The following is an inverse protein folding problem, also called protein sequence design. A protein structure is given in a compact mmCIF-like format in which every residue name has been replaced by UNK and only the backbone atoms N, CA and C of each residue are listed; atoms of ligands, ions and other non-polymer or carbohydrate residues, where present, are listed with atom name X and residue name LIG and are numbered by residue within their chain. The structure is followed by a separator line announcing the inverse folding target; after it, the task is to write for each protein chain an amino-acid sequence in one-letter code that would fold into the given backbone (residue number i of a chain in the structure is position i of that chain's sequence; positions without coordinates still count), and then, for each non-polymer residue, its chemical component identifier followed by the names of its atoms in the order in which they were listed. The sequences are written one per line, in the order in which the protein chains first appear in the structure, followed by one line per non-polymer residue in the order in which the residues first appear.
data_IF_511887848098
#
_entry.id   IF_511887848098
#
_cell.length_a   1.000
_cell.length_b   1.000
_cell.length_c   1.000
_cell.angle_alpha   90.00
_cell.angle_beta   90.00
_cell.angle_gamma   90.00
#
_symmetry.space_group_name_H-M   'P 1'
#
loop_
_entity.id
_entity.type
_entity.pdbx_description
1 polymer ?
#
# COMPACT_ATOMS: atom_id res chain seq x y z
N UNK A 1 23.90 26.08 27.75
CA UNK A 1 25.01 25.84 26.55
C UNK A 1 23.99 25.76 25.24
N UNK A 2 24.44 26.86 24.33
CA UNK A 2 23.15 26.89 23.10
C UNK A 2 23.61 25.53 22.28
N UNK A 3 22.52 25.42 21.57
CA UNK A 3 21.92 24.04 20.81
C UNK A 3 22.59 24.37 19.65
N UNK A 4 23.16 25.68 19.62
CA UNK A 4 23.57 26.19 17.91
C UNK A 4 24.63 25.96 17.22
N UNK A 5 25.34 25.22 18.15
CA UNK A 5 27.42 24.73 17.90
C UNK A 5 27.44 23.94 17.18
N UNK A 6 26.61 22.55 17.57
CA UNK A 6 26.47 21.48 17.13
C UNK A 6 26.55 21.02 15.37
N UNK A 7 25.80 21.72 14.74
CA UNK A 7 25.31 21.85 13.24
C UNK A 7 26.54 22.38 12.37
N UNK A 8 27.98 23.27 12.79
CA UNK A 8 28.46 23.87 11.76
C UNK A 8 29.91 22.99 11.70
N UNK A 9 29.77 21.99 12.74
CA UNK A 9 31.03 20.81 12.54
C UNK A 9 31.04 19.63 11.72
N UNK A 10 29.71 19.17 11.18
CA UNK A 10 29.74 17.92 10.24
C UNK A 10 29.95 18.48 8.70
N UNK A 11 30.22 19.80 8.08
CA UNK A 11 30.60 19.25 6.71
C UNK A 11 31.60 19.48 5.96
N UNK A 12 32.56 19.44 6.72
CA UNK A 12 33.88 19.27 6.28
C UNK A 12 34.80 18.01 6.64
N UNK A 13 34.80 17.26 5.51
CA UNK A 13 35.27 16.31 5.03
C UNK A 13 34.29 14.70 4.21
N UNK A 14 34.10 15.41 3.13
CA UNK A 14 33.99 14.34 2.06
C UNK A 14 35.17 14.31 0.60
N UNK A 15 36.20 13.42 0.76
CA UNK A 15 36.69 13.51 -0.49
C UNK A 15 35.80 13.13 -1.27
N UNK A 16 35.95 14.19 -2.55
CA UNK A 16 35.49 13.93 -3.82
C UNK A 16 35.97 12.51 -4.91
N UNK A 17 35.71 11.27 -4.56
CA UNK A 17 35.53 10.49 -5.56
C UNK A 17 34.69 10.75 -6.70
N UNK A 18 35.24 11.15 -7.79
CA UNK A 18 34.25 11.33 -8.84
C UNK A 18 34.19 10.03 -9.56
N UNK A 19 33.45 9.67 -9.29
CA UNK A 19 33.31 7.78 -10.05
C UNK A 19 31.99 8.61 -10.87
N UNK A 20 32.26 9.26 -12.20
CA UNK A 20 31.78 9.04 -13.41
C UNK A 20 31.51 7.74 -14.32
N UNK A 21 30.59 6.90 -13.41
CA UNK A 21 29.78 5.96 -14.01
C UNK A 21 28.46 6.60 -14.35
N UNK A 22 28.57 6.97 -15.98
CA UNK A 22 26.99 7.24 -16.73
C UNK A 22 25.95 6.32 -16.37
N UNK A 23 25.29 5.88 -15.06
CA UNK A 23 24.81 4.87 -15.56
C UNK A 23 23.28 5.83 -16.06
N UNK A 24 23.05 5.51 -17.29
CA UNK A 24 21.79 6.10 -18.26
C UNK A 24 20.71 5.23 -17.19
N UNK A 25 20.21 5.73 -16.43
CA UNK A 25 18.97 5.31 -16.20
C UNK A 25 18.44 6.15 -16.80
N UNK A 26 17.84 5.26 -17.83
CA UNK A 26 16.44 5.46 -18.74
C UNK A 26 14.94 5.77 -17.64
N UNK A 27 15.21 6.95 -17.43
CA UNK A 27 13.96 7.43 -16.62
C UNK A 27 13.05 7.85 -17.78
N UNK A 28 12.06 6.85 -17.84
CA UNK A 28 10.31 6.63 -18.60
C UNK A 28 10.14 8.06 -18.30
N UNK A 29 9.98 8.90 -19.28
CA UNK A 29 9.49 11.05 -18.76
C UNK A 29 8.48 10.29 -17.93
N UNK A 30 8.38 10.85 -16.63
CA UNK A 30 6.95 10.66 -16.35
C UNK A 30 6.09 12.23 -16.62
N UNK A 31 5.42 12.02 -17.49
CA UNK A 31 4.45 12.45 -17.72
C UNK A 31 3.91 13.33 -16.37
N UNK A 32 4.54 14.63 -16.25
CA UNK A 32 4.24 15.10 -14.76
C UNK A 32 2.57 16.03 -14.99
N UNK A 33 1.95 15.65 -16.08
CA UNK A 33 0.60 16.10 -16.27
C UNK A 33 -0.77 15.46 -15.63
N UNK A 34 -0.69 14.82 -15.62
CA UNK A 34 -1.59 13.80 -15.22
C UNK A 34 -1.87 13.10 -13.74
N UNK A 35 -1.03 13.69 -13.13
CA UNK A 35 -1.48 13.88 -11.10
C UNK A 35 -1.60 15.02 -10.64
N UNK A 36 -2.25 14.64 -9.54
CA UNK A 36 -2.52 16.18 -8.88
C UNK A 36 -1.35 16.90 -8.60
N UNK A 37 -1.91 18.55 -9.35
CA UNK A 37 -0.56 19.04 -9.76
C UNK A 37 -0.29 19.94 -8.18
N UNK A 38 -0.98 19.64 -6.86
CA UNK A 38 -0.29 19.64 -5.48
C UNK A 38 -0.67 18.26 -4.68
N UNK A 39 0.16 18.25 -3.56
CA UNK A 39 0.12 17.10 -2.79
C UNK A 39 -1.52 17.36 -1.63
N UNK A 40 -1.61 16.27 -1.84
CA UNK A 40 -3.32 16.32 -1.20
C UNK A 40 -3.39 15.00 0.51
N UNK A 41 -4.30 15.53 0.79
CA UNK A 41 -4.22 15.02 1.90
C UNK A 41 -5.69 14.09 2.49
N UNK A 42 -5.83 12.95 2.99
CA UNK A 42 -6.91 11.90 2.47
C UNK A 42 -7.15 12.01 4.11
N UNK A 43 -8.35 12.56 4.90
CA UNK A 43 -8.35 11.94 5.80
C UNK A 43 -8.78 10.22 6.46
N UNK A 44 -8.95 10.22 7.85
CA UNK A 44 -9.06 8.59 8.20
C UNK A 44 -10.14 8.24 7.34
N UNK A 45 -11.34 8.80 7.19
CA UNK A 45 -12.62 8.44 7.23
C UNK A 45 -13.25 8.75 5.54
N UNK A 46 -11.88 9.44 4.64
CA UNK A 46 -11.77 9.46 3.57
C UNK A 46 -11.03 8.36 2.72
N UNK A 47 -11.85 8.55 1.26
CA UNK A 47 -11.29 7.18 0.56
C UNK A 47 -10.95 7.87 -1.09
N UNK A 48 -10.00 7.64 -1.77
CA UNK A 48 -9.86 7.90 -2.84
C UNK A 48 -9.61 6.79 -4.07
N UNK A 49 -10.37 5.76 -4.13
CA UNK A 49 -10.22 4.98 -5.86
C UNK A 49 -10.65 5.66 -6.86
N UNK A 50 -10.05 5.23 -7.65
CA UNK A 50 -10.31 5.97 -9.09
C UNK A 50 -9.54 7.57 -9.10
N UNK A 51 -9.14 8.14 -7.60
CA UNK A 51 -8.83 9.46 -7.56
C UNK A 51 -10.17 10.33 -7.50
N UNK A 52 -11.24 10.04 -7.22
CA UNK A 52 -12.27 10.33 -6.87
C UNK A 52 -12.68 10.37 -4.67
N UNK A 53 -12.55 11.66 -4.31
CA UNK A 53 -12.68 11.35 -3.20
C UNK A 53 -14.19 10.78 -2.51
N UNK A 54 -14.00 10.24 -1.49
CA UNK A 54 -15.44 10.11 -0.81
C UNK A 54 -15.10 9.75 0.30
N UNK A 55 -16.43 9.36 1.13
CA UNK A 55 -16.57 8.92 2.96
C UNK A 55 -17.36 7.99 2.59
N UNK A 56 -17.57 6.80 2.43
CA UNK A 56 -17.64 5.19 2.54
C UNK A 56 -18.43 4.83 3.58
N UNK A 57 -19.39 5.11 4.51
CA UNK A 57 -19.76 4.49 5.96
C UNK A 57 -19.65 3.33 5.96
N UNK A 58 -19.71 2.14 5.07
CA UNK A 58 -19.63 1.02 5.20
C UNK A 58 -18.14 0.02 4.76
N UNK A 59 -17.35 1.01 4.38
CA UNK A 59 -16.46 0.66 3.80
C UNK A 59 -14.85 -0.64 5.06
N UNK A 60 -14.37 -1.49 4.02
CA UNK A 60 -13.66 -2.74 4.65
C UNK A 60 -12.43 -1.77 4.14
N UNK A 61 -12.05 -1.32 3.10
CA UNK A 61 -10.64 -0.60 2.99
C UNK A 61 -11.24 1.00 2.34
N UNK A 62 -9.74 1.25 2.69
CA UNK A 62 -9.89 3.20 2.57
C UNK A 62 -8.43 3.30 1.18
N UNK A 63 -8.66 3.26 -0.04
CA UNK A 63 -7.82 4.23 -1.10
C UNK A 63 -7.20 5.37 -0.29
N UNK A 64 -5.30 5.14 0.28
CA UNK A 64 -5.13 6.51 0.57
C UNK A 64 -4.08 7.24 -0.76
N UNK A 65 -3.66 6.64 -1.02
CA UNK A 65 -2.95 6.61 -2.77
C UNK A 65 -3.41 5.87 -3.89
N UNK A 66 -4.55 6.47 -4.72
CA UNK A 66 -4.67 6.10 -6.17
C UNK A 66 -3.83 6.04 -7.45
N UNK A 67 -3.69 4.66 -8.03
CA UNK A 67 -2.90 4.31 -9.01
C UNK A 67 -3.11 5.84 -10.37
N UNK A 68 -4.02 6.63 -10.30
CA UNK A 68 -4.92 7.82 -11.05
C UNK A 68 -3.70 9.23 -10.70
N UNK A 69 -3.47 9.09 -9.01
CA UNK A 69 -2.76 10.07 -8.23
C UNK A 69 -1.34 9.72 -8.72
N UNK A 70 -0.29 8.38 -9.27
CA UNK A 70 0.95 8.37 -9.05
C UNK A 70 1.11 7.89 -10.80
N UNK A 71 0.27 7.96 -11.68
CA UNK A 71 0.55 7.07 -12.97
C UNK A 71 0.60 6.04 -12.80
N UNK A 72 -0.04 5.36 -12.23
CA UNK A 72 0.24 4.09 -11.82
C UNK A 72 1.62 2.88 -11.41
N UNK A 73 2.40 4.29 -11.14
CA UNK A 73 3.18 3.76 -10.11
C UNK A 73 3.09 3.55 -8.47
N UNK A 74 2.37 3.79 -7.62
CA UNK A 74 2.16 3.29 -6.41
C UNK A 74 0.47 3.46 -6.17
N UNK A 75 0.04 2.28 -5.43
CA UNK A 75 -1.50 2.28 -5.01
C UNK A 75 -1.54 2.09 -3.26
N UNK A 76 -1.91 3.01 -2.08
CA UNK A 76 -1.85 2.46 -0.99
C UNK A 76 -3.32 2.70 -0.47
N UNK A 77 -3.24 1.64 0.43
CA UNK A 77 -4.98 1.50 1.11
C UNK A 77 -4.88 0.97 3.10
N UNK A 78 -5.82 1.22 3.00
CA UNK A 78 -5.86 0.91 4.39
C UNK A 78 -7.37 -0.15 5.49
N UNK A 79 -6.82 -0.72 5.67
CA UNK A 79 -8.01 -1.95 6.43
C UNK A 79 -8.94 -0.87 7.32
N UNK A 80 -9.90 -1.03 7.61
CA UNK A 80 -11.05 -0.23 8.51
C UNK A 80 -11.09 -1.28 9.82
N UNK A 81 -11.59 -1.09 10.96
CA UNK A 81 -12.20 -1.78 11.74
C UNK A 81 -13.07 -3.15 11.34
N UNK A 82 -13.97 -2.65 10.29
CA UNK A 82 -14.92 -3.56 10.28
C UNK A 82 -14.12 -5.24 9.35
N UNK A 83 -13.49 -4.75 8.74
CA UNK A 83 -13.16 -5.87 7.96
C UNK A 83 -12.25 -6.85 9.22
N UNK A 84 -11.59 -6.59 10.03
CA UNK A 84 -11.53 -7.61 11.24
C UNK A 84 -12.22 -7.88 12.35
N UNK A 85 -13.49 -7.79 12.17
CA UNK A 85 -14.59 -8.36 12.76
C UNK A 85 -14.85 -9.74 12.76
N UNK A 86 -14.19 -10.07 11.66
CA UNK A 86 -14.22 -12.03 11.45
C UNK A 86 -12.78 -12.57 11.26
N UNK A 87 -12.61 -13.80 11.80
CA UNK A 87 -11.43 -14.47 11.57
C UNK A 87 -11.28 -14.83 9.85
N UNK A 88 -10.31 -14.28 9.27
CA UNK A 88 -10.34 -15.06 7.81
C UNK A 88 -9.40 -13.12 7.38
N UNK A 89 -9.79 -13.70 5.92
CA UNK A 89 -8.83 -12.63 5.10
C UNK A 89 -9.34 -12.91 3.56
N UNK A 90 -8.24 -12.02 2.75
CA UNK A 90 -8.72 -12.80 1.34
C UNK A 90 -8.24 -14.06 0.98
N UNK A 91 -8.60 -14.79 0.01
CA UNK A 91 -7.87 -16.10 -0.75
C UNK A 91 -6.66 -15.92 -0.31
N UNK A 92 -5.74 -16.94 -0.75
CA UNK A 92 -4.60 -17.05 -1.21
C UNK A 92 -4.53 -16.90 -2.80
N UNK A 93 -3.12 -15.29 -2.74
CA UNK A 93 -3.20 -15.11 -4.75
C UNK A 93 -2.06 -14.39 -4.86
N UNK A 94 -1.86 -14.32 -6.34
CA UNK A 94 -0.50 -13.87 -6.33
C UNK A 94 -0.71 -11.75 -6.85
N UNK A 95 0.10 -11.31 -7.11
CA UNK A 95 0.64 -10.24 -7.94
C UNK A 95 1.06 -10.61 -9.19
N UNK A 96 0.90 -10.64 -10.02
CA UNK A 96 2.30 -10.98 -10.96
C UNK A 96 2.81 -9.39 -11.43
N UNK A 97 2.52 -9.02 -11.67
CA UNK A 97 3.57 -7.23 -12.06
C UNK A 97 3.57 -6.69 -10.53
N UNK A 98 2.81 -6.83 -9.48
CA UNK A 98 3.55 -5.93 -7.92
C UNK A 98 4.08 -6.62 -7.20
N UNK A 99 4.90 -5.65 -6.93
CA UNK A 99 5.43 -6.00 -5.26
C UNK A 99 4.53 -5.16 -4.29
N UNK A 100 4.50 -6.23 -3.23
CA UNK A 100 3.33 -5.77 -2.22
C UNK A 100 4.12 -5.69 -0.77
N UNK A 101 3.93 -4.19 -0.17
CA UNK A 101 4.25 -4.37 1.28
C UNK A 101 3.03 -4.18 1.93
N UNK A 102 3.32 -5.09 3.20
CA UNK A 102 2.14 -5.26 4.41
C UNK A 102 2.55 -4.31 5.81
N UNK A 103 2.40 -3.03 5.85
CA UNK A 103 3.00 -2.77 7.09
C UNK A 103 1.71 -2.70 8.27
N UNK A 104 2.26 -3.12 9.53
CA UNK A 104 1.13 -3.81 10.64
C UNK A 104 0.91 -1.81 11.30
N UNK A 105 -0.34 -1.30 11.22
CA UNK A 105 -0.30 -0.28 12.17
C UNK A 105 -0.81 -0.23 13.56
N UNK A 106 -1.66 -1.64 13.50
CA UNK A 106 -2.11 -2.09 14.74
C UNK A 106 -2.81 -3.36 14.88
N UNK A 107 -2.75 -4.22 16.07
CA UNK A 107 -3.26 -5.68 15.87
C UNK A 107 -2.19 -6.56 15.43
N UNK A 108 -3.32 -7.58 15.73
CA UNK A 108 -1.61 -9.01 15.03
C UNK A 108 -2.59 -9.86 14.01
N UNK A 109 -1.73 -9.96 13.00
CA UNK A 109 -2.01 -10.96 11.81
C UNK A 109 -1.21 -12.21 11.94
N UNK A 110 -1.52 -12.91 10.55
CA UNK A 110 -0.84 -13.97 10.05
C UNK A 110 -0.47 -13.82 8.35
N UNK A 111 0.52 -13.53 8.04
CA UNK A 111 0.99 -13.25 6.70
C UNK A 111 1.36 -14.64 6.53
N UNK A 112 0.73 -15.27 5.33
CA UNK A 112 0.72 -16.55 4.90
C UNK A 112 1.62 -16.06 3.40
N UNK A 113 2.82 -16.68 2.85
CA UNK A 113 3.62 -16.61 2.40
C UNK A 113 4.47 -18.03 1.60
N UNK A 114 4.26 -18.67 0.97
CA UNK A 114 4.86 -19.76 -0.22
C UNK A 114 4.18 -20.81 1.04
N UNK A 115 3.09 -21.29 1.74
CA UNK A 115 3.02 -22.48 2.30
C UNK A 115 3.43 -22.10 3.82
N UNK A 116 4.29 -20.89 4.28
CA UNK A 116 4.44 -20.40 5.52
C UNK A 116 3.25 -19.37 6.28
N UNK A 117 3.29 -19.85 7.61
CA UNK A 117 2.48 -18.84 8.31
C UNK A 117 3.06 -18.02 9.32
N UNK A 118 3.48 -16.67 9.10
CA UNK A 118 4.12 -15.96 9.92
C UNK A 118 3.48 -14.89 10.39
N UNK A 119 3.85 -15.26 12.01
CA UNK A 119 2.94 -13.66 12.76
C UNK A 119 2.83 -12.72 12.76
N UNK A 120 2.66 -11.80 12.06
CA UNK A 120 2.94 -10.35 12.65
C UNK A 120 2.34 -9.35 13.25
N UNK A 121 2.90 -8.65 14.11
CA UNK A 121 2.20 -7.52 15.25
C UNK A 121 2.18 -6.49 15.09
N UNK A 122 1.78 -5.00 15.37
CA UNK A 122 2.12 -3.85 15.13
C UNK A 122 3.52 -3.86 15.37
N UNK A 123 4.03 -2.58 13.88
CA UNK A 123 5.06 -2.21 13.85
C UNK A 123 5.70 -3.76 12.33
N UNK A 124 5.44 -4.63 12.81
CA UNK A 124 5.73 -5.26 11.35
C UNK A 124 5.73 -4.78 10.44
N UNK A 125 6.69 -5.41 9.24
CA UNK A 125 6.27 -5.49 7.98
C UNK A 125 6.49 -6.24 7.71
N UNK A 126 6.07 -6.97 6.06
CA UNK A 126 6.09 -7.78 5.64
C UNK A 126 6.01 -7.35 3.90
N UNK A 127 7.05 -7.54 3.53
CA UNK A 127 7.09 -7.36 2.22
C UNK A 127 7.36 -8.68 1.00
N UNK A 128 6.54 -8.74 -0.25
CA UNK A 128 5.91 -9.56 -0.82
C UNK A 128 6.59 -9.40 -2.30
N UNK A 129 7.06 -9.79 -2.74
CA UNK A 129 8.07 -9.89 -4.08
C UNK A 129 6.60 -10.20 -5.30
N UNK A 130 6.61 -9.57 -6.00
CA UNK A 130 5.64 -10.03 -7.34
C UNK A 130 5.72 -11.30 -7.73
N UNK A 131 4.99 -11.99 -7.97
CA UNK A 131 4.71 -13.66 -8.45
C UNK A 131 5.02 -14.27 -7.10
N UNK A 132 4.59 -14.13 -5.93
CA UNK A 132 4.45 -14.77 -4.76
C UNK A 132 3.29 -15.09 -4.51
N UNK A 133 2.57 -16.29 -4.07
CA UNK A 133 1.85 -17.04 -3.62
C UNK A 133 1.34 -16.40 -1.89
N UNK A 134 0.52 -15.58 -1.57
CA UNK A 134 0.22 -14.85 -0.26
C UNK A 134 -1.21 -14.14 -0.24
N UNK A 135 -1.19 -14.28 1.20
CA UNK A 135 -2.30 -13.87 1.66
C UNK A 135 -2.34 -12.92 3.36
N UNK A 136 -2.85 -12.33 4.04
CA UNK A 136 -3.01 -11.89 4.86
C UNK A 136 -4.03 -12.04 6.13
N UNK A 137 -4.30 -13.28 7.16
CA UNK A 137 -5.16 -13.60 8.06
C UNK A 137 -5.48 -12.50 9.39
N UNK A 138 -6.94 -12.25 9.38
CA UNK A 138 -6.95 -11.64 10.80
C UNK A 138 -7.21 -13.35 11.92
N UNK A 139 -6.24 -13.97 12.45
CA UNK A 139 -6.69 -14.82 13.44
C UNK A 139 -7.62 -14.78 14.29
N UNK A 140 -8.06 -13.74 14.78
CA UNK A 140 -9.20 -13.29 16.16
C UNK A 140 -9.92 -12.30 15.60
N UNK A 141 -11.34 -13.20 16.38
CA UNK A 141 -12.14 -12.31 16.04
C UNK A 141 -12.53 -10.76 16.98
N UNK A 142 -13.02 -9.89 16.06
CA UNK A 142 -13.15 -8.62 16.90
C UNK A 142 -11.75 -8.01 17.18
N UNK A 143 -10.95 -8.58 16.54
CA UNK A 143 -9.37 -7.95 16.38
C UNK A 143 -9.42 -6.09 16.37
N UNK A 144 -8.90 -5.44 17.01
CA UNK A 144 -9.09 -3.91 16.90
C UNK A 144 -8.00 -3.46 16.25
N UNK A 145 -7.19 -4.34 14.92
CA UNK A 145 -6.60 -4.12 14.27
C UNK A 145 -6.34 -3.12 12.92
N UNK A 146 -5.25 -2.61 12.58
CA UNK A 146 -4.94 -1.75 10.86
C UNK A 146 -4.24 -2.94 10.38
N UNK A 147 -4.05 -2.20 9.39
CA UNK A 147 -3.10 -2.05 7.94
C UNK A 147 -2.94 -1.82 7.13
N UNK A 148 -1.49 -1.11 7.11
CA UNK A 148 -1.52 0.08 5.54
C UNK A 148 -0.99 -1.25 4.67
N UNK A 149 -1.59 -1.39 3.32
CA UNK A 149 -1.02 -2.11 1.84
C UNK A 149 -0.68 -1.04 0.87
N UNK A 150 0.41 -1.61 0.76
CA UNK A 150 1.32 -0.59 -0.56
C UNK A 150 1.70 -1.58 -1.55
N UNK A 151 1.26 -1.54 -2.47
CA UNK A 151 1.52 -1.78 -4.29
C UNK A 151 2.09 -1.45 -4.71
N UNK A 152 3.53 -1.76 -5.85
CA UNK A 152 4.30 -1.00 -6.69
C UNK A 152 4.63 -1.92 -7.67
N UNK A 153 4.47 -1.42 -8.83
CA UNK A 153 3.43 -0.75 -9.63
C UNK A 153 1.83 -0.83 -9.20
N UNK A 154 1.51 0.08 -9.15
CA UNK A 154 -0.23 0.60 -8.90
C UNK A 154 -1.40 -0.94 -9.24
N UNK A 155 -2.06 -1.85 -8.64
CA UNK A 155 -3.00 -2.86 -9.30
C UNK A 155 -4.37 -2.04 -9.73
N UNK A 156 -4.43 -1.30 -10.96
CA UNK A 156 -5.52 -1.02 -11.28
C UNK A 156 -6.72 -1.82 -11.20
N UNK A 157 -6.39 -2.60 -11.86
CA UNK A 157 -7.79 -3.71 -11.46
C UNK A 157 -8.22 -4.34 -9.91
N UNK A 158 -7.13 -4.13 -9.20
CA UNK A 158 -7.37 -4.61 -7.66
C UNK A 158 -7.96 -3.28 -7.19
N UNK A 159 -7.09 -2.08 -7.84
CA UNK A 159 -8.33 -0.74 -6.96
C UNK A 159 -9.63 -0.75 -7.61
N UNK A 160 -9.82 -1.40 -8.47
CA UNK A 160 -11.53 -0.75 -9.76
C UNK A 160 -12.24 -2.13 -8.66
N UNK A 161 -11.65 -3.27 -7.97
CA UNK A 161 -12.40 -3.84 -7.71
C UNK A 161 -12.70 -3.57 -6.08
N UNK A 162 -12.03 -3.20 -5.71
CA UNK A 162 -11.89 -2.28 -4.63
C UNK A 162 -13.09 -1.60 -4.20
N UNK A 163 -12.70 -0.41 -5.30
CA UNK A 163 -13.68 0.93 -5.58
C UNK A 163 -14.84 0.42 -5.97
N UNK A 164 -15.06 -0.49 -6.34
CA UNK A 164 -16.66 -0.51 -6.41
C UNK A 164 -17.27 -1.79 -5.10
N UNK A 165 -16.12 -2.37 -4.60
CA UNK A 165 -16.88 -2.67 -3.31
C UNK A 165 -17.17 -1.66 -2.25
N UNK A 166 -16.61 -0.16 -2.21
CA UNK A 166 -16.40 0.89 -1.32
C UNK A 166 -17.95 1.72 -2.13
N UNK A 167 -18.50 1.85 -3.39
CA UNK A 167 -19.22 2.42 -3.45
C UNK A 167 -20.50 1.42 -4.01
N UNK A 168 -20.62 0.14 -3.83
CA UNK A 168 -21.89 -0.61 -3.75
C UNK A 168 -21.81 -1.34 -2.56
N UNK A 169 -21.58 -1.68 -1.81
CA UNK A 169 -21.31 -2.28 -0.72
C UNK A 169 -21.53 -3.99 -0.64
N UNK A 170 -21.39 -4.05 -2.25
CA UNK A 170 -21.18 -6.03 -2.45
C UNK A 170 -20.04 -6.13 -3.51
N UNK A 171 -19.56 -7.29 -3.75
CA UNK A 171 -18.87 -7.64 -4.79
C UNK A 171 -19.04 -7.76 -6.03
N UNK A 172 -18.61 -7.49 -6.94
CA UNK A 172 -19.04 -7.40 -8.36
C UNK A 172 -18.97 -8.50 -8.99
N UNK A 173 -20.09 -9.56 -9.13
CA UNK A 173 -19.47 -10.74 -10.16
C UNK A 173 -18.65 -11.06 -11.48
N UNK A 174 -19.06 -9.32 -11.86
CA UNK A 174 -17.49 -9.39 -13.14
C UNK A 174 -16.30 -8.26 -13.25
N UNK A 175 -16.17 -8.20 -11.80
CA UNK A 175 -14.55 -7.61 -11.46
C UNK A 175 -13.79 -9.00 -10.77
N UNK A 176 -13.14 -9.85 -11.17
CA UNK A 176 -12.31 -10.15 -10.35
C UNK A 176 -10.88 -10.18 -10.29
N UNK A 177 -10.10 -9.51 -9.47
CA UNK A 177 -8.61 -9.11 -9.33
C UNK A 177 -7.75 -10.21 -10.38
N UNK A 178 -6.96 -9.99 -11.04
CA UNK A 178 -5.94 -10.49 -11.23
C UNK A 178 -5.13 -11.44 -10.57
N UNK A 179 -5.17 -12.41 -10.83
CA UNK A 179 -3.93 -13.27 -10.01
C UNK A 179 -5.05 -14.23 -8.78
N UNK A 180 -6.20 -13.87 -8.91
CA UNK A 180 -6.82 -14.63 -8.16
C UNK A 180 -7.59 -16.27 -9.16
N UNK A 181 -7.48 -16.51 -10.13
CA UNK A 181 -7.25 -17.40 -10.90
C UNK A 181 -6.64 -18.54 -10.96
#
# INVERSE_FOLDING_TARGET
MKRKKFIASALLAIPTLSFAGIINFDRKKINTDQGPKKGIVIRADESRFNGKLTKPKDAFLHCKVSSVDTQEGLFIQTSTPKIFERIGGPPPHIHKYEDETIYVVSGEFVVHIEGEDIKVKTGDTAFIPRGTLHTIINPIENNPGTVVVICSPAPKKVEDFFGYISENGSISPDIVPLGWD
#
